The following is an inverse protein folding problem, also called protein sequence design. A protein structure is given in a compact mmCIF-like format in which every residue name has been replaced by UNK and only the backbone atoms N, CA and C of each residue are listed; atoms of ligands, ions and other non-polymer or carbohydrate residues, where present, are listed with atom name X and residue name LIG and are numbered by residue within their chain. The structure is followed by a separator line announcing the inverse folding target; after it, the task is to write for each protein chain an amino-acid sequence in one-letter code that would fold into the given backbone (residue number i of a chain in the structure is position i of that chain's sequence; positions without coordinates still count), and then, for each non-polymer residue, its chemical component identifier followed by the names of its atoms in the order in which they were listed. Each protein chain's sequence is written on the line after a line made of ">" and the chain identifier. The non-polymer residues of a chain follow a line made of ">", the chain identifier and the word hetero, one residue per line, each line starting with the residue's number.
data_IF_058872483692
#
_entry.id   IF_058872483692
#
_cell.length_a   1.000
_cell.length_b   1.000
_cell.length_c   1.000
_cell.angle_alpha   90.00
_cell.angle_beta   90.00
_cell.angle_gamma   90.00
#
_symmetry.space_group_name_H-M   'P 1'
#
loop_
_entity.id
_entity.type
_entity.pdbx_description
1 polymer ?
#
# COMPACT_ATOMS: atom_id res chain seq x y z
N UNK A 1 -8.29 47.64 37.76
CA UNK A 1 -7.42 46.64 37.59
C UNK A 1 -7.99 45.66 36.66
N UNK A 2 -8.67 45.74 35.50
CA UNK A 2 -9.67 45.57 34.94
C UNK A 2 -8.73 45.18 33.68
N UNK A 3 -7.95 46.21 33.15
CA UNK A 3 -7.40 45.98 31.67
C UNK A 3 -6.52 44.69 31.60
N UNK A 4 -5.74 43.97 32.62
CA UNK A 4 -4.74 42.72 32.60
C UNK A 4 -5.44 41.51 32.76
N UNK A 5 -6.71 41.58 32.71
CA UNK A 5 -7.20 40.57 33.16
C UNK A 5 -7.92 40.34 31.30
N UNK A 6 -8.70 41.35 30.85
CA UNK A 6 -8.89 41.81 29.33
C UNK A 6 -7.54 41.02 28.68
N UNK A 7 -6.46 41.26 28.44
CA UNK A 7 -5.34 40.86 27.90
C UNK A 7 -4.69 39.85 28.36
N UNK A 8 -4.93 39.01 29.42
CA UNK A 8 -5.13 37.45 29.69
C UNK A 8 -6.15 36.74 28.95
N UNK A 9 -7.49 37.06 29.27
CA UNK A 9 -8.24 36.68 28.24
C UNK A 9 -7.91 36.56 26.62
N UNK A 10 -7.94 37.56 26.10
CA UNK A 10 -7.73 37.65 24.61
C UNK A 10 -5.99 36.25 24.51
N UNK A 11 -5.23 36.70 25.51
CA UNK A 11 -4.13 35.88 24.74
C UNK A 11 -4.34 34.17 25.11
N UNK A 12 -5.39 33.99 26.17
CA UNK A 12 -5.71 32.13 26.26
C UNK A 12 -6.48 32.12 25.14
N UNK A 13 -7.00 32.96 25.12
CA UNK A 13 -8.14 32.98 23.18
C UNK A 13 -7.58 32.33 21.90
N UNK A 14 -6.77 33.25 21.85
CA UNK A 14 -5.57 33.62 20.94
C UNK A 14 -4.89 32.10 20.90
N UNK A 15 -4.37 32.18 21.98
CA UNK A 15 -3.36 30.98 22.35
C UNK A 15 -4.55 29.26 21.91
N UNK A 16 -5.45 29.57 22.05
CA UNK A 16 -6.65 28.16 22.45
C UNK A 16 -7.22 27.94 20.85
N UNK A 17 -7.39 29.08 20.18
CA UNK A 17 -7.89 28.95 18.67
C UNK A 17 -6.56 28.75 18.01
N UNK A 18 -5.61 29.04 18.00
CA UNK A 18 -4.40 28.71 17.24
C UNK A 18 -3.79 27.06 17.29
N UNK A 19 -4.24 26.41 18.74
CA UNK A 19 -3.90 25.17 19.20
C UNK A 19 -5.03 24.03 18.32
N UNK A 20 -6.08 24.57 18.53
CA UNK A 20 -7.25 23.70 17.67
C UNK A 20 -7.24 23.62 16.46
N UNK A 21 -6.60 25.14 15.89
CA UNK A 21 -6.55 25.06 14.38
C UNK A 21 -5.37 24.01 14.12
N UNK A 22 -4.45 23.60 14.12
CA UNK A 22 -3.39 23.29 14.38
C UNK A 22 -3.66 21.64 14.49
N UNK A 23 -4.29 21.28 15.91
CA UNK A 23 -4.85 19.94 15.88
C UNK A 23 -5.65 19.39 14.56
N UNK A 24 -6.50 20.17 14.76
CA UNK A 24 -7.61 20.02 13.52
C UNK A 24 -7.09 19.88 11.93
N UNK A 25 -6.06 20.42 11.49
CA UNK A 25 -5.35 20.69 10.39
C UNK A 25 -4.63 18.93 10.06
N UNK A 26 -3.79 19.18 11.64
CA UNK A 26 -2.99 17.46 12.00
C UNK A 26 -3.76 16.42 11.71
N UNK A 27 -5.20 16.28 12.51
CA UNK A 27 -6.47 15.34 11.79
C UNK A 27 -6.45 15.18 10.68
N UNK A 28 -7.19 16.22 10.05
CA UNK A 28 -7.20 16.17 8.76
C UNK A 28 -5.94 15.72 7.51
N UNK A 29 -5.03 16.05 8.11
CA UNK A 29 -3.79 15.42 7.38
C UNK A 29 -3.25 14.05 7.52
N UNK A 30 -3.74 14.09 8.52
CA UNK A 30 -3.62 12.20 9.28
C UNK A 30 -4.54 11.77 8.24
N UNK A 31 -5.79 12.04 8.29
CA UNK A 31 -6.84 11.11 7.77
C UNK A 31 -6.74 11.00 6.42
N UNK A 32 -6.07 12.11 5.87
CA UNK A 32 -5.88 11.81 4.24
C UNK A 32 -4.90 11.11 3.91
N UNK A 33 -3.87 11.02 4.46
CA UNK A 33 -3.01 10.37 4.25
C UNK A 33 -3.81 8.56 4.65
N UNK A 34 -4.30 8.73 5.33
CA UNK A 34 -4.99 7.04 5.26
C UNK A 34 -5.68 6.88 4.44
N UNK A 35 -6.29 8.07 3.69
CA UNK A 35 -7.08 7.18 2.26
C UNK A 35 -6.43 6.96 1.27
N UNK A 36 -5.17 8.08 1.35
CA UNK A 36 -4.10 7.75 0.06
C UNK A 36 -3.65 6.14 0.72
N UNK A 37 -3.49 5.68 1.58
CA UNK A 37 -2.77 4.53 2.00
C UNK A 37 -3.41 3.29 1.56
N UNK A 38 -4.81 3.41 1.50
CA UNK A 38 -6.02 2.56 1.31
C UNK A 38 -6.10 2.39 0.11
N UNK A 39 -6.07 3.68 -0.38
CA UNK A 39 -6.33 3.34 -1.87
C UNK A 39 -4.95 2.39 -2.69
N UNK A 40 -3.54 2.96 -2.27
CA UNK A 40 -1.99 2.26 -2.71
C UNK A 40 -2.78 0.63 -2.37
N UNK A 41 -2.94 0.15 -1.56
CA UNK A 41 -3.03 -1.21 -0.98
C UNK A 41 -4.04 -2.12 -1.29
N UNK A 42 -5.16 -1.33 -1.54
CA UNK A 42 -6.27 -1.48 -2.51
C UNK A 42 -6.15 -2.19 -3.97
N UNK A 43 -5.28 -0.88 -4.72
CA UNK A 43 -4.40 -1.06 -6.07
C UNK A 43 -3.80 -2.21 -6.02
N UNK A 44 -2.84 -2.03 -4.92
CA UNK A 44 -1.80 -3.57 -4.71
C UNK A 44 -2.68 -4.68 -4.61
N UNK A 45 -3.88 -4.70 -4.26
CA UNK A 45 -4.04 -5.97 -3.68
C UNK A 45 -4.88 -6.54 -5.54
N UNK A 46 -5.69 -5.76 -6.00
CA UNK A 46 -6.40 -5.86 -7.17
C UNK A 46 -5.31 -6.27 -7.93
N UNK A 47 -3.93 -5.77 -7.96
CA UNK A 47 -3.11 -6.45 -9.24
C UNK A 47 -2.37 -7.65 -9.23
N UNK A 48 -2.25 -7.87 -8.09
CA UNK A 48 -1.78 -8.75 -7.15
C UNK A 48 -2.77 -9.88 -7.81
N UNK A 49 -4.00 -10.02 -7.46
CA UNK A 49 -5.00 -10.75 -7.65
C UNK A 49 -4.83 -10.92 -9.86
N UNK A 50 -4.91 -9.98 -9.85
CA UNK A 50 -5.37 -10.04 -11.75
C UNK A 50 -3.88 -10.88 -12.37
N UNK A 51 -2.57 -10.22 -11.61
CA UNK A 51 -1.68 -10.92 -12.04
C UNK A 51 -1.44 -12.55 -11.93
N UNK A 52 -1.25 -12.79 -10.47
CA UNK A 52 -0.92 -14.16 -9.88
C UNK A 52 -2.49 -14.99 -10.52
N UNK A 53 -3.45 -14.37 -11.13
CA UNK A 53 -4.68 -15.24 -11.82
C UNK A 53 -4.05 -15.44 -13.53
N UNK A 54 -3.48 -14.58 -13.81
CA UNK A 54 -2.22 -14.95 -15.38
C UNK A 54 -1.95 -15.96 -15.35
N UNK A 55 -0.92 -15.71 -14.67
CA UNK A 55 0.22 -17.03 -14.47
C UNK A 55 -0.03 -18.02 -13.80
N UNK A 56 -1.00 -18.57 -13.09
CA UNK A 56 -2.10 -19.77 -12.57
C UNK A 56 -2.63 -20.29 -13.89
N UNK A 57 -3.27 -19.31 -14.92
CA UNK A 57 -4.21 -19.96 -16.36
C UNK A 57 -3.01 -20.20 -17.12
N UNK A 58 -1.82 -19.57 -17.01
CA UNK A 58 -0.71 -20.21 -18.17
C UNK A 58 -0.20 -21.22 -17.49
N UNK A 59 -0.21 -21.81 -15.95
CA UNK A 59 0.39 -22.91 -15.98
C UNK A 59 -0.40 -24.00 -16.53
N UNK A 60 -1.53 -23.44 -15.50
CA UNK A 60 -2.66 -24.87 -16.36
C UNK A 60 -2.93 -25.11 -18.25
N UNK A 61 -2.63 -23.89 -18.77
CA UNK A 61 -3.41 -24.33 -20.06
C UNK A 61 -2.33 -24.05 -20.99
N UNK A 62 -0.95 -23.39 -20.68
CA UNK A 62 0.42 -23.16 -21.69
C UNK A 62 0.17 -22.00 -22.28
N UNK A 63 -0.94 -21.40 -22.50
CA UNK A 63 -1.17 -20.37 -23.30
C UNK A 63 -1.27 -19.00 -22.47
N UNK A 64 -1.46 -18.16 -23.06
CA UNK A 64 -1.75 -16.29 -22.30
C UNK A 64 -2.92 -16.48 -22.27
N UNK A 65 -3.81 -15.82 -21.60
CA UNK A 65 -5.37 -15.39 -21.18
C UNK A 65 -5.29 -14.48 -22.44
N UNK A 66 -6.32 -14.11 -23.15
CA UNK A 66 -6.77 -13.09 -24.39
C UNK A 66 -6.71 -11.56 -23.38
N UNK A 67 -7.14 -11.92 -21.88
CA UNK A 67 -6.84 -10.33 -21.11
C UNK A 67 -5.73 -10.08 -20.38
N UNK A 68 -4.49 -10.84 -21.22
CA UNK A 68 -3.48 -10.92 -20.41
C UNK A 68 -2.85 -8.88 -20.15
N UNK A 69 -2.74 -8.20 -21.13
CA UNK A 69 -2.53 -6.82 -21.54
C UNK A 69 -3.83 -6.10 -20.18
N UNK A 70 -4.51 -6.43 -20.51
CA UNK A 70 -5.24 -5.67 -19.61
C UNK A 70 -5.12 -5.94 -17.92
N UNK A 71 -4.97 -7.71 -17.16
CA UNK A 71 -4.45 -7.82 -16.05
C UNK A 71 -3.28 -7.67 -16.17
N UNK A 72 -2.31 -7.16 -16.80
CA UNK A 72 -0.62 -7.10 -16.27
C UNK A 72 -0.46 -5.43 -16.54
N UNK A 73 -1.11 -4.76 -16.02
CA UNK A 73 -0.68 -3.62 -15.34
C UNK A 73 0.44 -2.96 -14.91
N UNK A 74 1.05 -2.15 -14.87
CA UNK A 74 2.35 -1.51 -14.57
C UNK A 74 1.33 -1.21 -12.91
N UNK A 75 2.22 -1.48 -11.83
CA UNK A 75 2.28 -1.16 -10.65
C UNK A 75 2.81 0.32 -10.34
N UNK A 76 2.24 1.74 -10.18
CA UNK A 76 2.82 2.95 -8.95
C UNK A 76 3.44 2.45 -8.01
N UNK A 77 4.60 2.21 -7.78
CA UNK A 77 5.47 1.73 -6.63
C UNK A 77 5.81 2.95 -6.28
N UNK A 78 5.89 3.77 -6.95
CA UNK A 78 6.82 5.20 -6.09
C UNK A 78 5.76 5.55 -5.92
N UNK A 79 3.94 6.15 -5.74
CA UNK A 79 3.14 6.65 -4.99
C UNK A 79 2.94 6.07 -3.96
N UNK A 80 3.39 4.89 -3.93
CA UNK A 80 3.47 3.95 -2.68
C UNK A 80 4.32 4.32 -1.38
N UNK A 81 5.33 4.67 -2.11
CA UNK A 81 6.50 4.90 -1.16
C UNK A 81 6.55 6.19 -0.58
N UNK A 82 5.59 7.31 -0.83
CA UNK A 82 5.42 8.18 -0.80
C UNK A 82 4.64 8.43 0.40
N UNK A 83 3.26 7.46 0.64
CA UNK A 83 2.54 7.74 1.63
C UNK A 83 1.92 6.28 2.62
N UNK A 84 3.17 5.14 2.27
CA UNK A 84 3.10 4.07 3.38
C UNK A 84 4.48 3.78 3.57
N UNK A 85 4.50 3.18 5.18
CA UNK A 85 5.57 3.09 5.71
C UNK A 85 6.75 2.04 4.78
N UNK A 86 7.59 1.74 5.56
CA UNK A 86 8.63 0.94 4.87
C UNK A 86 8.66 -0.69 5.06
N UNK A 87 8.03 -0.76 6.42
CA UNK A 87 7.48 -1.81 6.32
C UNK A 87 6.66 -2.59 5.73
N UNK A 88 5.45 -1.87 5.28
CA UNK A 88 4.76 -2.29 4.50
C UNK A 88 4.78 -1.95 2.76
N UNK A 89 5.69 -0.89 2.32
CA UNK A 89 6.00 -0.79 1.13
C UNK A 89 7.08 -1.84 0.36
N UNK A 90 7.81 -2.09 1.31
CA UNK A 90 9.15 -3.09 0.88
C UNK A 90 8.76 -4.48 0.34
N UNK A 91 7.41 -5.16 1.07
CA UNK A 91 7.15 -6.54 1.19
C UNK A 91 6.08 -6.42 -0.20
N UNK A 92 5.23 -5.14 -0.28
CA UNK A 92 4.94 -4.79 -2.01
C UNK A 92 5.67 -4.88 -2.85
N UNK A 93 6.48 -4.40 -2.70
CA UNK A 93 7.17 -3.69 -4.20
C UNK A 93 8.31 -5.15 -4.46
N UNK A 94 8.58 -6.40 -3.26
CA UNK A 94 8.98 -7.42 -3.05
C UNK A 94 8.18 -8.40 -4.07
N UNK A 95 7.37 -8.12 -3.41
CA UNK A 95 5.71 -8.93 -4.29
C UNK A 95 5.98 -8.99 -6.03
N UNK A 96 5.55 -7.19 -6.63
CA UNK A 96 5.47 -7.10 -7.92
C UNK A 96 6.29 -7.56 -8.47
N UNK A 97 7.69 -7.36 -7.95
CA UNK A 97 8.89 -8.03 -8.56
C UNK A 97 9.19 -9.24 -8.77
N UNK A 98 8.26 -10.17 -7.70
CA UNK A 98 8.65 -11.83 -7.69
C UNK A 98 7.94 -11.94 -8.79
N UNK A 99 6.40 -11.52 -8.89
CA UNK A 99 5.53 -11.57 -9.99
C UNK A 99 6.19 -11.50 -11.26
N UNK A 100 6.82 -10.51 -11.89
CA UNK A 100 7.44 -10.09 -13.13
C UNK A 100 8.79 -11.11 -12.90
N UNK A 101 9.50 -11.52 -12.12
CA UNK A 101 10.21 -13.03 -12.17
C UNK A 101 9.51 -13.70 -12.33
N UNK A 102 8.33 -14.36 -11.94
CA UNK A 102 7.95 -15.34 -12.23
C UNK A 102 7.00 -15.59 -13.82
N UNK A 103 7.05 -14.08 -14.46
CA UNK A 103 6.26 -13.90 -15.92
C UNK A 103 7.52 -14.29 -16.82
N UNK A 104 8.28 -13.80 -16.24
CA UNK A 104 9.88 -13.93 -17.42
C UNK A 104 10.34 -15.12 -17.48
N UNK A 105 9.91 -16.35 -16.57
CA UNK A 105 10.48 -17.26 -16.29
C UNK A 105 9.43 -18.29 -17.35
N UNK A 106 8.16 -18.08 -16.93
CA UNK A 106 7.15 -18.59 -18.04
C UNK A 106 7.13 -18.14 -19.56
N UNK A 107 7.50 -16.87 -19.34
CA UNK A 107 7.76 -16.55 -21.27
C UNK A 107 9.21 -17.12 -21.95
N UNK A 108 10.05 -17.50 -20.94
CA UNK A 108 11.28 -17.92 -21.32
C UNK A 108 11.47 -19.73 -21.50
N UNK A 109 10.50 -20.36 -21.29
CA UNK A 109 10.00 -21.70 -21.32
C UNK A 109 10.85 -22.42 -20.86
N UNK A 110 11.05 -21.77 -18.85
CA UNK A 110 11.63 -21.99 -18.32
C UNK A 110 11.24 -23.50 -17.36
N UNK A 111 11.77 -24.26 -16.75
CA UNK A 111 11.42 -25.47 -16.28
C UNK A 111 9.92 -25.06 -15.05
N UNK A 112 9.63 -26.48 -14.96
CA UNK A 112 8.13 -26.12 -14.30
C UNK A 112 8.42 -25.74 -12.69
N UNK A 113 9.67 -26.48 -12.18
CA UNK A 113 9.80 -26.72 -10.67
C UNK A 113 10.40 -25.26 -10.76
N UNK A 114 10.85 -24.54 -11.33
CA UNK A 114 11.49 -22.53 -11.27
C UNK A 114 10.38 -21.73 -11.12
N UNK A 115 9.17 -22.62 -11.89
CA UNK A 115 7.83 -21.58 -11.87
C UNK A 115 7.04 -21.73 -10.13
N UNK A 116 6.83 -22.97 -9.64
CA UNK A 116 6.02 -23.44 -8.40
C UNK A 116 7.05 -22.89 -7.16
N UNK A 117 8.43 -22.89 -7.88
CA UNK A 117 9.38 -22.49 -6.52
C UNK A 117 9.60 -20.40 -6.39
N UNK A 118 9.07 -20.28 -7.41
CA UNK A 118 8.90 -18.60 -7.39
C UNK A 118 7.43 -18.04 -7.38
N UNK A 119 6.62 -19.03 -7.49
CA UNK A 119 5.00 -18.48 -7.16
C UNK A 119 5.05 -18.99 -5.17
N UNK A 120 6.08 -19.50 -4.94
CA UNK A 120 6.12 -19.77 -3.50
C UNK A 120 6.94 -18.31 -2.84
N UNK A 121 7.56 -18.11 -3.33
CA UNK A 121 8.43 -16.72 -3.16
C UNK A 121 7.16 -15.62 -2.89
N UNK A 122 6.73 -15.64 -4.14
CA UNK A 122 5.23 -14.53 -4.40
C UNK A 122 4.63 -14.53 -3.62
N UNK A 123 4.15 -15.66 -2.40
CA UNK A 123 2.92 -15.77 -1.85
C UNK A 123 3.72 -15.42 -0.30
N UNK A 124 4.64 -16.00 -0.44
CA UNK A 124 5.37 -15.11 1.54
C UNK A 124 5.55 -13.64 1.23
N UNK A 125 5.86 -13.18 0.12
CA UNK A 125 6.09 -11.64 0.06
C UNK A 125 4.60 -10.84 0.25
N UNK A 126 3.94 -11.49 -0.42
CA UNK A 126 2.30 -11.07 -0.15
C UNK A 126 1.66 -11.23 0.96
N UNK A 127 1.59 -12.28 1.74
CA UNK A 127 1.60 -12.82 3.18
C UNK A 127 2.06 -11.77 3.82
N UNK A 128 3.62 -10.94 3.72
CA UNK A 128 4.45 -10.22 4.93
C UNK A 128 3.57 -8.94 4.54
N UNK A 129 3.48 -8.65 3.21
CA UNK A 129 2.97 -7.57 3.01
C UNK A 129 1.24 -7.26 3.18
N UNK A 130 0.50 -8.04 3.60
CA UNK A 130 -0.85 -8.16 3.96
C UNK A 130 -0.90 -7.81 5.39
N UNK A 131 0.39 -8.80 6.21
CA UNK A 131 0.40 -8.45 7.77
C UNK A 131 0.73 -7.12 7.71
N UNK A 132 1.60 -6.47 7.23
CA UNK A 132 2.46 -4.86 7.43
C UNK A 132 1.05 -4.27 7.45
N UNK A 133 0.31 -4.03 6.20
CA UNK A 133 -0.93 -3.19 5.53
C UNK A 133 -2.21 -3.24 6.98
N UNK A 134 -2.11 -4.33 7.38
CA UNK A 134 -2.69 -4.99 8.70
C UNK A 134 -2.81 -3.94 10.07
N UNK A 135 -1.40 -4.25 10.12
CA UNK A 135 -0.63 -3.20 10.95
C UNK A 135 -1.00 -2.01 10.93
N UNK A 136 -0.16 -1.23 9.93
CA UNK A 136 -0.65 0.09 9.92
C UNK A 136 -2.28 0.45 9.60
N UNK A 137 -2.47 -0.10 9.29
CA UNK A 137 -4.10 0.28 9.24
C UNK A 137 -4.66 -0.03 10.68
N UNK A 138 -4.23 -0.61 11.78
CA UNK A 138 -4.93 -0.96 12.71
C UNK A 138 -4.30 -0.12 14.50
N UNK A 139 -2.88 0.04 14.16
CA UNK A 139 -1.94 0.90 14.69
C UNK A 139 -2.90 2.04 15.26
N UNK A 140 -3.17 2.83 14.08
CA UNK A 140 -4.19 4.22 14.17
C UNK A 140 -5.52 3.85 14.91
N UNK A 141 -6.00 2.85 15.16
CA UNK A 141 -7.54 2.87 16.25
C UNK A 141 -7.41 2.50 17.79
N UNK A 142 -6.46 3.06 18.08
CA UNK A 142 -5.42 2.82 19.69
C UNK A 142 -5.03 4.02 20.35
N UNK A 143 -5.40 5.43 19.37
CA UNK A 143 -4.66 6.29 20.27
C UNK A 143 -5.59 7.63 19.66
#
# INVERSE_FOLDING_TARGET
>A
MELRGILLGGLIAGVAGLIGHLLTRNTEHRQWLRGQRQEKYSEFISIYHARSEVLIQYQARGVLPEDFSAKWQSYDGAGLLLVAPEAVALPVLKTVNALERAQNILLKSGPEEDFRSRMRTVNEHYRAALMGMRVDLQEKQAG
#
